data_IF_024918788090
#
_entry.id   IF_024918788090
#
_cell.length_a   1.000
_cell.length_b   1.000
_cell.length_c   1.000
_cell.angle_alpha   90.00
_cell.angle_beta   90.00
_cell.angle_gamma   90.00
#
_symmetry.space_group_name_H-M   'P 1'
#
loop_
_entity.id
_entity.type
_entity.pdbx_description
1 polymer ?
#
# COMPACT_ATOMS: atom_id res chain seq x y z
N UNK A 1 -6.22 -34.96 -19.12
CA UNK A 1 -5.73 -34.13 -20.76
C UNK A 1 -5.40 -32.74 -20.37
N UNK A 2 -5.85 -31.79 -19.74
CA UNK A 2 -6.13 -30.50 -19.27
C UNK A 2 -5.67 -30.06 -18.26
N UNK A 3 -4.82 -30.60 -17.67
CA UNK A 3 -4.29 -30.12 -16.13
C UNK A 3 -2.79 -29.21 -16.36
N UNK A 4 -2.57 -28.64 -17.61
CA UNK A 4 -1.88 -27.97 -17.68
C UNK A 4 -2.48 -26.32 -18.03
N UNK A 5 -4.04 -26.38 -18.51
CA UNK A 5 -4.93 -25.15 -18.64
C UNK A 5 -5.28 -24.68 -16.88
N UNK A 6 -5.10 -25.32 -16.27
CA UNK A 6 -5.13 -24.92 -14.34
C UNK A 6 -4.11 -25.15 -13.79
N UNK A 7 -3.18 -25.22 -14.00
CA UNK A 7 -1.60 -24.90 -13.40
C UNK A 7 -1.67 -23.48 -12.57
N UNK A 8 -1.85 -23.69 -10.87
CA UNK A 8 -1.94 -22.14 -10.46
C UNK A 8 -0.34 -21.16 -11.02
N UNK A 9 -0.38 -20.00 -11.45
CA UNK A 9 0.51 -19.10 -11.83
C UNK A 9 0.23 -18.02 -11.07
N UNK A 10 1.86 -17.24 -10.60
CA UNK A 10 1.67 -15.68 -10.02
C UNK A 10 1.20 -14.96 -10.51
N UNK A 11 0.41 -14.17 -9.98
CA UNK A 11 -0.10 -12.93 -10.40
C UNK A 11 0.89 -12.17 -11.24
N UNK A 12 2.13 -11.94 -10.65
CA UNK A 12 3.19 -11.22 -10.95
C UNK A 12 4.54 -11.48 -11.97
N UNK A 13 4.65 -11.03 -12.96
CA UNK A 13 6.12 -11.25 -13.11
C UNK A 13 7.41 -11.74 -12.25
N UNK A 14 8.24 -12.34 -12.84
CA UNK A 14 9.36 -12.72 -11.57
C UNK A 14 9.76 -11.52 -10.61
N UNK A 15 10.43 -10.41 -11.58
CA UNK A 15 11.01 -9.67 -10.74
C UNK A 15 10.07 -8.65 -9.98
N UNK A 16 8.71 -8.70 -10.02
CA UNK A 16 7.94 -7.42 -9.16
C UNK A 16 7.45 -9.08 -7.85
N UNK A 17 7.60 -10.09 -8.42
CA UNK A 17 7.20 -11.25 -7.34
C UNK A 17 8.52 -10.96 -6.24
N UNK A 18 9.83 -11.16 -6.76
CA UNK A 18 10.75 -11.15 -6.12
C UNK A 18 10.96 -9.98 -4.96
N UNK A 19 10.87 -8.85 -5.45
CA UNK A 19 10.45 -7.64 -5.15
C UNK A 19 9.38 -7.44 -3.69
N UNK A 20 8.52 -7.69 -4.23
CA UNK A 20 7.42 -7.83 -2.91
C UNK A 20 7.51 -8.98 -1.79
N UNK A 21 8.28 -9.69 -2.43
CA UNK A 21 8.62 -11.07 -1.45
C UNK A 21 9.97 -10.59 -0.69
N UNK A 22 11.17 -9.67 -0.78
CA UNK A 22 12.11 -9.37 -0.18
C UNK A 22 11.90 -8.12 0.32
N UNK A 23 10.64 -7.14 0.15
CA UNK A 23 10.31 -5.53 1.11
C UNK A 23 9.37 -6.08 1.91
N UNK A 24 8.38 -7.19 1.65
CA UNK A 24 7.97 -7.72 3.06
C UNK A 24 9.00 -8.28 4.24
N UNK A 25 9.74 -9.29 4.00
CA UNK A 25 10.60 -9.95 4.86
C UNK A 25 11.42 -8.31 5.34
N UNK A 26 11.38 -7.64 4.49
CA UNK A 26 12.44 -5.92 5.25
C UNK A 26 11.67 -4.92 5.94
N UNK A 27 10.25 -4.40 5.76
CA UNK A 27 9.32 -4.62 6.69
C UNK A 27 8.65 -4.82 7.76
N UNK A 28 8.61 -6.43 7.58
CA UNK A 28 8.62 -7.28 8.65
C UNK A 28 9.98 -7.10 9.89
N UNK A 29 10.73 -6.93 9.62
CA UNK A 29 12.32 -6.95 10.50
C UNK A 29 12.40 -5.44 10.65
N UNK A 30 11.93 -4.16 9.91
CA UNK A 30 11.72 -2.76 10.57
C UNK A 30 10.66 -2.59 11.19
N UNK A 31 9.47 -2.86 11.59
CA UNK A 31 8.29 -2.93 12.13
C UNK A 31 7.92 -4.05 12.88
N UNK A 32 8.49 -4.73 13.43
CA UNK A 32 8.31 -5.98 13.96
C UNK A 32 7.47 -7.09 13.31
N UNK A 33 7.86 -8.36 13.85
CA UNK A 33 7.25 -9.76 12.88
C UNK A 33 5.70 -9.58 13.38
N UNK A 34 4.74 -9.35 15.03
CA UNK A 34 3.86 -9.15 15.34
C UNK A 34 2.93 -8.57 14.04
N UNK A 35 3.27 -6.89 13.76
CA UNK A 35 2.79 -6.18 12.75
C UNK A 35 2.71 -7.15 12.07
N UNK A 36 2.71 -7.70 10.78
CA UNK A 36 2.05 -8.16 9.78
C UNK A 36 0.76 -9.74 10.31
N UNK A 37 1.48 -10.44 10.83
CA UNK A 37 0.46 -11.29 11.56
C UNK A 37 -0.55 -10.92 12.40
N UNK A 38 0.09 -10.29 13.23
CA UNK A 38 -1.38 -9.73 14.46
C UNK A 38 -1.68 -8.70 14.36
N UNK A 39 -1.88 -7.58 13.39
CA UNK A 39 -2.35 -6.30 12.83
C UNK A 39 -3.81 -6.87 12.23
N UNK A 40 -5.05 -6.51 12.73
CA UNK A 40 -6.32 -6.29 11.89
C UNK A 40 -6.14 -5.98 10.53
N UNK A 41 -6.84 -6.84 9.76
CA UNK A 41 -6.71 -5.90 8.48
C UNK A 41 -8.26 -5.08 8.54
N UNK A 42 -7.72 -3.85 8.17
CA UNK A 42 -8.51 -2.47 7.89
C UNK A 42 -9.67 -2.64 7.15
N UNK A 43 -11.20 -2.52 7.35
CA UNK A 43 -12.02 -2.62 6.67
C UNK A 43 -12.63 -1.19 6.50
N UNK A 44 -13.45 -0.79 5.26
CA UNK A 44 -14.26 -0.12 4.81
C UNK A 44 -15.12 0.06 6.07
N UNK A 45 -15.72 0.05 7.43
CA UNK A 45 -17.14 -0.77 8.15
C UNK A 45 -16.97 0.66 9.38
N UNK A 46 -17.91 0.33 9.93
CA UNK A 46 -18.08 1.53 11.16
C UNK A 46 -17.41 0.76 12.48
N UNK A 47 -16.93 -0.46 12.18
CA UNK A 47 -16.32 -0.95 13.02
C UNK A 47 -14.57 -0.78 13.19
N UNK A 48 -14.25 0.16 11.74
CA UNK A 48 -13.08 0.62 12.11
C UNK A 48 -12.98 1.96 11.71
N UNK A 49 -14.40 2.58 11.46
CA UNK A 49 -14.39 4.23 11.37
C UNK A 49 -15.18 4.40 11.89
N UNK A 50 -15.72 4.24 12.86
CA UNK A 50 -16.88 5.11 13.70
C UNK A 50 -17.46 6.36 13.49
N UNK A 51 -16.54 7.08 13.26
CA UNK A 51 -17.08 8.56 13.26
C UNK A 51 -17.80 8.79 11.86
N UNK A 52 -18.92 10.08 11.68
CA UNK A 52 -19.66 10.33 10.23
C UNK A 52 -18.62 10.78 9.41
N UNK A 53 -18.59 10.68 8.28
CA UNK A 53 -17.72 10.96 7.41
C UNK A 53 -18.98 11.95 6.43
N UNK A 54 -18.40 13.44 6.12
CA UNK A 54 -19.26 13.99 5.22
C UNK A 54 -18.71 15.22 4.42
N UNK A 55 -17.07 14.93 4.28
CA UNK A 55 -16.33 15.59 3.42
C UNK A 55 -15.83 16.58 3.63
N UNK A 56 -16.26 17.37 4.91
CA UNK A 56 -15.52 18.49 5.25
C UNK A 56 -14.59 18.53 5.70
N UNK A 57 -13.73 19.25 6.07
CA UNK A 57 -11.99 19.54 6.34
C UNK A 57 -11.88 19.02 8.09
N UNK A 58 -13.24 19.17 8.83
CA UNK A 58 -13.15 18.45 10.01
C UNK A 58 -13.54 17.39 9.84
N UNK A 59 -14.30 16.60 9.26
CA UNK A 59 -14.79 15.83 9.19
C UNK A 59 -13.05 14.33 8.70
N UNK A 60 -12.09 15.35 7.61
CA UNK A 60 -10.87 14.48 7.08
C UNK A 60 -9.84 15.19 8.57
N UNK A 61 -9.86 16.08 9.09
CA UNK A 61 -8.82 15.80 10.47
C UNK A 61 -9.22 14.56 11.39
N UNK A 62 -10.56 14.08 11.65
CA UNK A 62 -10.95 13.22 12.55
C UNK A 62 -10.71 11.93 11.64
N UNK A 63 -11.01 11.76 10.23
CA UNK A 63 -10.38 10.45 9.56
C UNK A 63 -8.99 10.60 9.91
N UNK A 64 -7.95 11.11 9.65
CA UNK A 64 -6.64 11.22 9.54
C UNK A 64 -5.97 10.58 10.93
N UNK A 65 -6.72 11.43 12.15
CA UNK A 65 -6.37 10.92 13.35
C UNK A 65 -6.84 9.03 13.39
N UNK A 66 -8.28 8.52 12.56
CA UNK A 66 -8.39 7.58 12.81
C UNK A 66 -7.25 6.67 12.28
N UNK A 67 -6.60 7.31 11.20
CA UNK A 67 -5.88 6.33 9.63
C UNK A 67 -4.22 6.19 10.54
N UNK A 68 -4.19 7.59 11.04
CA UNK A 68 -2.99 7.50 12.55
C UNK A 68 -2.73 6.55 13.21
N UNK A 69 -3.79 6.08 14.12
CA UNK A 69 -3.85 4.84 15.05
C UNK A 69 -3.91 3.60 14.35
N UNK A 70 -3.75 3.44 13.22
CA UNK A 70 -3.51 2.33 12.27
C UNK A 70 -2.70 2.05 11.71
N UNK A 71 -1.59 3.25 11.48
CA UNK A 71 0.12 3.92 11.01
C UNK A 71 1.00 3.74 12.21
N UNK A 72 0.08 3.48 13.08
CA UNK A 72 0.93 3.66 14.38
C UNK A 72 1.91 5.45 14.06
N UNK A 73 1.43 6.48 14.13
CA UNK A 73 1.73 7.80 13.67
C UNK A 73 1.35 8.76 14.63
N UNK A 74 1.77 9.29 15.68
CA UNK A 74 1.12 10.42 16.41
C UNK A 74 1.20 11.36 15.56
N UNK A 75 -0.21 11.58 15.96
CA UNK A 75 -1.06 12.92 15.32
C UNK A 75 -1.07 14.27 15.25
N UNK A 76 0.11 14.54 16.78
CA UNK A 76 0.64 15.75 17.02
C UNK A 76 1.92 16.08 16.48
N UNK A 77 2.68 15.55 15.24
CA UNK A 77 3.49 15.45 14.38
C UNK A 77 3.48 15.91 12.80
N UNK A 78 1.88 15.92 12.77
CA UNK A 78 1.09 16.03 11.29
C UNK A 78 0.66 17.83 11.45
N UNK A 79 0.72 18.55 10.18
CA UNK A 79 -0.20 19.56 10.05
C UNK A 79 -1.26 19.07 8.96
N UNK A 80 -2.11 19.04 8.83
CA UNK A 80 -2.78 18.73 7.62
C UNK A 80 -3.27 19.94 6.99
N UNK A 81 -3.23 20.35 5.64
CA UNK A 81 -3.90 21.52 4.95
C UNK A 81 -4.09 21.21 3.84
N UNK A 82 -5.50 21.88 3.49
CA UNK A 82 -6.52 21.60 2.46
C UNK A 82 -5.82 22.60 0.88
N UNK A 83 -5.50 22.37 0.06
CA UNK A 83 -5.34 22.74 -1.45
C UNK A 83 -6.86 22.80 -2.60
N UNK A 84 -7.17 23.61 -3.29
CA UNK A 84 -8.15 23.69 -4.03
C UNK A 84 -7.58 24.01 -5.47
N UNK A 85 -6.07 23.86 -5.29
CA UNK A 85 -5.37 23.76 -6.83
C UNK A 85 -4.86 22.23 -6.70
N UNK A 86 -5.16 21.69 -7.84
CA UNK A 86 -4.70 19.84 -7.74
C UNK A 86 -2.81 20.20 -7.61
N UNK A 87 -2.25 19.55 -6.51
CA UNK A 87 -0.71 19.63 -6.87
C UNK A 87 -0.19 18.84 -7.67
N UNK A 88 -0.09 19.54 -8.83
CA UNK A 88 1.33 19.16 -9.69
C UNK A 88 1.91 17.97 -8.97
N UNK A 89 1.84 16.85 -8.98
CA UNK A 89 3.04 15.58 -9.18
C UNK A 89 4.11 15.83 -9.34
N UNK A 90 5.30 15.09 -8.90
CA UNK A 90 6.24 15.89 -9.27
C UNK A 90 6.89 16.09 -10.78
N UNK A 91 7.59 17.02 -10.76
CA UNK A 91 8.13 17.38 -12.15
C UNK A 91 9.01 17.03 -12.63
N UNK A 92 9.30 16.32 -13.60
CA UNK A 92 10.34 15.33 -13.76
C UNK A 92 11.60 16.82 -14.04
N UNK A 93 12.70 16.52 -14.96
CA UNK A 93 13.86 17.00 -14.58
C UNK A 93 13.94 17.99 -16.15
N UNK A 94 12.59 17.64 -17.12
CA UNK A 94 12.31 18.28 -18.26
C UNK A 94 11.13 18.89 -17.73
N UNK A 95 10.48 19.24 -17.08
CA UNK A 95 9.40 20.00 -16.40
C UNK A 95 7.60 19.63 -16.82
N UNK A 96 7.59 18.25 -17.16
CA UNK A 96 6.85 18.14 -17.29
C UNK A 96 6.44 17.16 -15.75
N UNK A 97 4.58 17.19 -15.85
CA UNK A 97 3.73 17.25 -14.63
C UNK A 97 3.68 15.39 -15.04
N UNK A 98 4.25 14.57 -13.62
CA UNK A 98 3.92 13.31 -13.38
C UNK A 98 2.61 12.73 -13.27
N UNK A 99 1.77 13.66 -12.78
CA UNK A 99 0.63 13.23 -12.43
C UNK A 99 -0.02 14.31 -11.29
N UNK A 100 -1.18 14.73 -11.47
CA UNK A 100 -1.82 15.12 -10.10
C UNK A 100 -1.68 14.51 -8.69
N UNK A 101 -1.65 14.73 -7.72
CA UNK A 101 -1.28 14.09 -6.57
C UNK A 101 -2.32 14.35 -5.46
N UNK A 102 -2.79 13.49 -5.40
CA UNK A 102 -4.09 13.16 -4.07
C UNK A 102 -3.59 13.84 -2.32
N UNK A 103 -2.18 13.23 -2.38
CA UNK A 103 -1.80 14.37 -1.43
C UNK A 103 -0.24 14.24 -1.50
N UNK A 104 0.39 15.39 -0.62
CA UNK A 104 1.61 15.16 -0.29
C UNK A 104 2.32 15.51 0.92
N UNK A 105 3.68 14.71 0.93
CA UNK A 105 4.16 14.63 2.40
C UNK A 105 5.09 15.38 2.13
N UNK A 106 5.61 16.01 3.17
CA UNK A 106 6.73 17.00 3.41
C UNK A 106 7.21 17.46 5.04
N UNK A 107 8.62 17.28 4.79
CA UNK A 107 9.23 17.66 6.09
C UNK A 107 9.47 18.77 6.67
N UNK A 108 9.25 19.07 7.73
CA UNK A 108 9.33 20.71 8.68
C UNK A 108 10.49 19.97 9.66
N UNK A 109 10.98 21.31 10.26
CA UNK A 109 11.74 21.41 11.27
C UNK A 109 10.90 21.22 12.71
N UNK A 110 9.49 20.59 12.63
CA UNK A 110 8.80 20.86 13.66
C UNK A 110 7.91 19.08 13.40
N UNK A 111 7.89 18.42 12.43
CA UNK A 111 6.99 17.51 12.13
C UNK A 111 6.81 17.37 10.66
N UNK A 112 6.00 16.86 10.01
CA UNK A 112 5.19 16.11 8.47
C UNK A 112 4.29 17.50 8.18
N UNK A 113 4.09 18.19 6.92
CA UNK A 113 2.44 18.55 6.29
C UNK A 113 2.15 17.38 5.18
N UNK A 114 1.09 17.14 5.70
CA UNK A 114 0.15 16.52 4.65
C UNK A 114 -0.80 17.66 4.22
N UNK A 115 -0.67 17.25 2.83
CA UNK A 115 -1.77 18.74 2.27
C UNK A 115 -2.73 17.74 1.20
N UNK A 116 -3.98 17.54 1.25
CA UNK A 116 -5.08 16.93 0.71
C UNK A 116 -5.82 17.75 -0.52
N UNK A 117 -5.79 17.44 -1.37
CA UNK A 117 -7.01 18.16 -2.46
C UNK A 117 -8.34 17.89 -2.28
N UNK A 118 -9.17 19.01 -1.94
CA UNK A 118 -10.86 19.20 -1.32
C UNK A 118 -11.27 18.75 -2.84
N UNK A 119 -10.77 18.57 -4.01
CA UNK A 119 -11.70 17.83 -4.56
C UNK A 119 -11.71 15.75 -4.35
N UNK A 120 -10.72 15.32 -4.02
CA UNK A 120 -10.69 14.45 -3.26
C UNK A 120 -11.07 14.07 -2.22
N UNK A 121 -12.10 14.75 -1.24
CA UNK A 121 -12.48 14.67 0.56
C UNK A 121 -13.84 14.22 0.36
N UNK A 122 -14.28 14.20 -1.16
CA UNK A 122 -15.54 13.39 -1.61
C UNK A 122 -15.59 11.48 -1.34
N UNK A 123 -14.09 11.38 -2.43
CA UNK A 123 -14.30 9.80 -2.56
C UNK A 123 -13.42 9.35 -0.65
N UNK A 124 -14.14 8.95 -0.33
CA UNK A 124 -14.16 8.40 1.29
C UNK A 124 -13.07 7.43 1.20
N UNK A 125 -13.13 6.07 0.01
CA UNK A 125 -12.02 5.27 -0.11
C UNK A 125 -11.11 5.51 -0.30
N UNK A 126 -10.66 6.27 -1.54
CA UNK A 126 -9.35 6.96 -2.17
C UNK A 126 -8.70 8.40 -1.13
N UNK A 127 -9.73 8.69 -0.28
CA UNK A 127 -8.96 10.07 0.70
C UNK A 127 -8.48 8.84 1.85
N UNK A 128 -8.95 7.58 2.43
CA UNK A 128 -8.38 6.54 3.42
C UNK A 128 -7.11 6.09 2.84
N UNK A 129 -6.76 5.79 1.64
CA UNK A 129 -5.85 5.35 0.93
C UNK A 129 -4.89 6.33 0.69
N UNK A 130 -5.36 7.72 0.28
CA UNK A 130 -4.12 8.78 0.51
C UNK A 130 -3.78 9.45 2.08
N UNK A 131 -4.08 9.19 2.26
CA UNK A 131 -3.21 9.44 4.24
C UNK A 131 -2.72 8.33 4.88
N UNK A 132 -3.12 7.56 4.34
CA UNK A 132 -2.40 6.11 4.59
C UNK A 132 -1.03 5.87 4.19
N UNK A 133 -1.38 6.52 2.50
CA UNK A 133 0.45 6.65 1.77
C UNK A 133 0.56 7.41 2.01
N UNK A 134 0.07 8.90 2.56
CA UNK A 134 1.14 9.90 2.71
C UNK A 134 1.40 9.83 4.55
N UNK A 135 0.95 8.81 5.54
CA UNK A 135 1.37 8.54 6.56
C UNK A 135 2.44 7.63 6.64
N UNK A 136 2.43 6.51 5.62
CA UNK A 136 3.83 5.56 5.24
C UNK A 136 4.98 6.11 4.34
N UNK A 137 5.24 7.67 4.59
CA UNK A 137 6.35 7.93 3.56
C UNK A 137 6.74 8.80 5.31
N UNK A 138 5.55 8.75 6.23
CA UNK A 138 6.27 9.53 7.62
C UNK A 138 6.99 8.35 8.21
N UNK A 139 6.24 7.22 7.82
CA UNK A 139 7.55 5.78 9.25
C UNK A 139 8.31 5.22 8.20
N UNK A 140 8.50 5.96 6.53
CA UNK A 140 9.38 5.35 5.66
C UNK A 140 10.62 6.60 6.01
N UNK A 141 10.43 7.49 5.67
CA UNK A 141 11.50 8.44 5.36
C UNK A 141 11.36 9.31 6.42
N UNK A 142 10.42 9.76 7.03
CA UNK A 142 10.19 10.35 8.79
C UNK A 142 10.90 10.18 9.64
N UNK A 143 11.15 8.40 9.96
CA UNK A 143 11.73 7.92 10.74
C UNK A 143 13.29 7.63 10.24
N UNK A 144 13.82 8.26 9.36
CA UNK A 144 14.96 7.72 8.51
C UNK A 144 15.31 6.25 8.27
N UNK A 145 14.50 5.70 7.63
CA UNK A 145 14.61 4.04 7.66
C UNK A 145 14.64 4.16 5.95
N UNK A 146 14.34 4.80 4.80
CA UNK A 146 15.17 4.79 3.88
C UNK A 146 15.21 6.41 3.39
N UNK A 147 16.51 6.92 2.57
CA UNK A 147 16.16 7.63 1.70
C UNK A 147 15.09 8.54 0.88
N UNK A 148 14.78 9.32 0.74
CA UNK A 148 13.87 10.03 -0.33
C UNK A 148 14.38 10.00 -1.48
N UNK A 149 15.72 9.37 -2.26
CA UNK A 149 15.76 9.07 -3.31
C UNK A 149 16.04 7.60 -3.54
N UNK A 150 15.34 6.95 -2.46
CA UNK A 150 14.98 5.31 -2.90
C UNK A 150 15.04 5.01 -4.13
N UNK A 151 15.15 4.05 -4.88
CA UNK A 151 14.70 4.11 -6.05
C UNK A 151 13.36 3.47 -6.61
N UNK A 152 12.82 2.37 -4.88
CA UNK A 152 11.42 1.81 -4.95
C UNK A 152 10.69 2.79 -3.97
N UNK A 153 10.91 4.07 -3.78
CA UNK A 153 10.03 4.63 -2.37
C UNK A 153 8.95 4.65 -2.94
N UNK A 154 7.79 5.05 -3.76
CA UNK A 154 6.70 5.35 -4.10
C UNK A 154 6.11 3.76 -3.93
N UNK A 155 6.67 2.90 -4.67
CA UNK A 155 6.24 1.64 -4.70
C UNK A 155 6.33 0.52 -3.06
N UNK A 156 7.57 1.08 -2.34
CA UNK A 156 7.56 0.91 -1.09
C UNK A 156 6.51 1.33 -0.08
N UNK A 157 6.19 2.62 -0.24
CA UNK A 157 5.01 3.23 0.26
C UNK A 157 4.10 2.56 0.69
N UNK A 158 3.07 2.26 -0.84
CA UNK A 158 1.98 1.55 -1.10
C UNK A 158 2.52 0.12 -0.44
N UNK A 159 2.94 -0.53 -0.46
CA UNK A 159 3.33 -2.37 0.20
C UNK A 159 3.65 -1.61 1.85
N UNK A 160 4.40 -0.42 2.11
CA UNK A 160 3.87 0.02 3.88
C UNK A 160 2.74 0.30 4.26
N UNK A 161 1.62 0.27 3.44
CA UNK A 161 -0.16 0.72 3.51
C UNK A 161 -0.55 -0.95 3.42
N UNK A 162 -0.12 -1.81 2.67
CA UNK A 162 -0.63 -3.61 2.92
C UNK A 162 -0.10 -3.88 4.08
N UNK A 163 1.30 -3.67 4.45
CA UNK A 163 2.26 -4.28 5.50
C UNK A 163 0.94 -3.34 6.89
N UNK A 164 0.78 -2.74 7.05
CA UNK A 164 -0.08 -2.28 8.32
C UNK A 164 -1.03 -2.49 8.10
N UNK A 165 -2.13 -2.99 7.65
CA UNK A 165 -3.44 -3.78 7.22
C UNK A 165 -4.47 -2.80 6.01
N UNK A 166 -4.06 -1.69 5.70
CA UNK A 166 -4.96 -1.04 4.97
C UNK A 166 -4.95 -1.23 3.54
N UNK A 167 -3.96 -2.27 3.16
CA UNK A 167 -4.08 -2.02 1.86
C UNK A 167 -5.26 -2.32 0.54
N UNK A 168 -6.07 -2.66 1.19
CA UNK A 168 -7.67 -2.66 0.43
C UNK A 168 -8.40 -1.83 0.17
N UNK A 169 -7.87 -0.41 0.61
CA UNK A 169 -7.66 0.99 0.36
C UNK A 169 -7.23 1.19 -1.05
N UNK A 170 -6.04 1.43 -1.04
CA UNK A 170 -5.23 1.43 -2.44
C UNK A 170 -5.00 0.47 -3.60
N UNK A 171 -5.46 -1.09 -3.09
CA UNK A 171 -6.22 -1.76 -3.94
C UNK A 171 -7.47 -1.66 -4.41
N UNK A 172 -8.30 -0.55 -4.18
CA UNK A 172 -9.50 -0.40 -4.51
C UNK A 172 -9.30 1.18 -5.39
N UNK A 173 -7.96 1.70 -5.05
CA UNK A 173 -8.03 3.20 -5.69
C UNK A 173 -6.85 3.54 -6.84
N UNK A 174 -6.84 2.54 -7.74
CA UNK A 174 -5.74 2.33 -8.79
C UNK A 174 -4.90 3.56 -9.09
N UNK A 175 -3.84 3.69 -8.91
CA UNK A 175 -3.45 5.08 -9.43
C UNK A 175 -2.71 4.62 -10.73
N UNK A 176 -3.56 5.26 -11.87
CA UNK A 176 -3.43 5.31 -13.30
C UNK A 176 -2.48 6.37 -14.26
N UNK A 177 -1.14 6.42 -13.18
CA UNK A 177 -0.55 7.93 -13.28
C UNK A 177 0.77 6.96 -14.45
N UNK A 178 0.67 8.00 -15.36
CA UNK A 178 1.89 7.72 -16.14
C UNK A 178 3.08 7.83 -15.73
N UNK A 179 3.70 7.02 -15.18
CA UNK A 179 4.97 6.74 -14.07
C UNK A 179 5.96 6.80 -15.24
N UNK A 180 7.00 7.69 -14.33
CA UNK A 180 8.18 7.48 -15.09
C UNK A 180 8.85 5.94 -14.66
N UNK A 181 8.79 5.15 -15.94
CA UNK A 181 8.77 4.07 -15.86
C UNK A 181 10.32 3.31 -15.49
N UNK A 182 11.05 3.54 -14.37
CA UNK A 182 12.49 2.76 -14.09
C UNK A 182 12.50 0.96 -14.56
N UNK A 183 13.56 0.82 -14.64
CA UNK A 183 13.31 -0.89 -15.25
C UNK A 183 13.89 -1.55 -13.45
N UNK A 184 13.65 -2.65 -13.11
CA UNK A 184 14.17 -3.48 -12.23
C UNK A 184 15.33 -3.58 -12.17
N UNK A 185 16.23 -3.26 -10.80
CA UNK A 185 17.61 -3.56 -10.82
C UNK A 185 18.25 -4.78 -11.70
N UNK A 186 18.94 -4.40 -12.82
CA UNK A 186 19.78 -5.47 -13.46
C UNK A 186 18.98 -6.48 -14.29
N UNK A 187 17.64 -5.71 -14.62
CA UNK A 187 16.69 -6.31 -15.31
C UNK A 187 16.21 -5.67 -16.75
N UNK A 188 15.57 -5.77 -17.87
CA UNK A 188 14.57 -5.35 -18.78
C UNK A 188 13.30 -5.21 -18.53
N UNK A 189 12.77 -5.60 -17.47
CA UNK A 189 11.74 -5.64 -16.89
C UNK A 189 11.01 -4.06 -16.54
N UNK A 190 9.93 -3.77 -16.53
CA UNK A 190 9.61 -2.32 -16.06
C UNK A 190 9.27 -2.50 -15.00
N UNK A 191 10.13 -1.36 -14.01
CA UNK A 191 9.49 -0.90 -12.57
C UNK A 191 8.33 -0.18 -12.64
N UNK A 192 6.98 -0.08 -12.48
CA UNK A 192 6.18 0.82 -11.88
C UNK A 192 6.37 1.21 -10.93
N UNK A 193 6.18 2.98 -10.58
CA UNK A 193 6.48 3.79 -9.72
C UNK A 193 5.27 3.45 -8.23
N UNK A 194 4.12 3.24 -8.40
CA UNK A 194 3.28 2.35 -7.74
C UNK A 194 3.28 1.16 -7.77
N UNK A 195 2.62 0.09 -6.39
CA UNK A 195 2.02 -1.36 -6.80
C UNK A 195 0.61 -1.26 -7.74
N UNK A 196 1.35 -2.16 -8.56
CA UNK A 196 0.32 -2.43 -9.51
C UNK A 196 -1.01 -3.57 -9.13
N UNK A 197 -1.98 -3.51 -9.85
CA UNK A 197 -3.26 -4.61 -9.05
C UNK A 197 -2.71 -5.90 -9.27
N UNK A 198 -1.82 -6.43 -9.69
CA UNK A 198 -1.11 -8.07 -9.32
C UNK A 198 -0.48 -7.98 -8.32
N UNK A 199 0.71 -6.87 -7.87
CA UNK A 199 1.40 -6.47 -6.75
C UNK A 199 0.53 -6.82 -5.80
N UNK A 200 -0.29 -5.51 -5.38
CA UNK A 200 -1.49 -5.89 -4.47
C UNK A 200 -1.85 -7.03 -4.37
N UNK A 201 -2.57 -7.57 -5.26
CA UNK A 201 -3.06 -9.19 -5.24
C UNK A 201 -1.94 -9.79 -4.59
N UNK A 202 -0.60 -9.79 -5.09
CA UNK A 202 0.39 -10.80 -4.38
C UNK A 202 0.58 -10.75 -3.31
N UNK A 203 1.14 -8.87 -2.29
CA UNK A 203 0.95 -8.91 -1.38
C UNK A 203 -0.23 -8.89 -0.43
N UNK A 204 -1.39 -9.03 -0.71
CA UNK A 204 -2.55 -9.62 0.08
C UNK A 204 -2.72 -11.01 0.27
N UNK A 205 -2.14 -11.74 -1.07
CA UNK A 205 -2.53 -13.28 -0.64
C UNK A 205 -1.07 -13.70 0.00
N UNK A 206 -0.09 -12.93 0.40
CA UNK A 206 0.27 -13.24 1.88
C UNK A 206 0.01 -13.20 2.64
N UNK A 207 -0.39 -12.30 3.10
CA UNK A 207 -1.25 -11.51 4.44
C UNK A 207 -2.37 -12.66 4.40
N UNK A 208 -3.08 -13.41 3.79
CA UNK A 208 -3.84 -14.01 3.73
C UNK A 208 -3.28 -15.62 4.24
N UNK A 209 -2.58 -16.19 3.20
CA UNK A 209 -1.39 -17.35 3.44
C UNK A 209 -1.04 -17.62 4.75
N UNK A 210 -0.40 -16.63 5.08
CA UNK A 210 0.14 -16.42 6.62
C UNK A 210 -0.82 -16.45 7.76
N UNK A 211 -2.14 -16.06 7.45
CA UNK A 211 -3.26 -16.17 8.42
C UNK A 211 -3.62 -17.87 8.52
N UNK A 212 -3.23 -18.53 7.40
CA UNK A 212 -4.31 -19.65 7.21
C UNK A 212 -5.42 -19.77 6.88
N UNK A 213 -5.81 -18.15 5.75
CA UNK A 213 -6.94 -17.77 5.32
C UNK A 213 -7.17 -18.44 3.97
N UNK A 214 -7.65 -19.71 3.52
CA UNK A 214 -7.88 -20.04 2.40
C UNK A 214 -9.10 -19.31 1.56
N UNK A 215 -9.43 -18.76 2.20
CA UNK A 215 -11.05 -17.86 1.47
C UNK A 215 -11.28 -16.60 2.42
N UNK A 216 -10.36 -15.56 2.51
CA UNK A 216 -10.42 -14.55 3.31
C UNK A 216 -11.96 -13.92 3.06
N UNK A 217 -12.52 -13.83 4.13
CA UNK A 217 -13.59 -12.91 3.85
C UNK A 217 -13.75 -11.35 3.80
N UNK A 218 -12.75 -10.30 3.91
CA UNK A 218 -12.38 -9.28 4.05
C UNK A 218 -12.25 -8.90 2.19
N UNK A 219 -11.86 -10.23 1.35
CA UNK A 219 -11.97 -9.61 0.20
C UNK A 219 -12.58 -9.41 -0.42
N UNK A 220 -14.58 -9.74 -0.08
CA UNK A 220 -15.26 -8.92 -0.14
C UNK A 220 -15.44 -7.49 -0.61
N UNK A 221 -14.36 -7.14 0.01
CA UNK A 221 -14.34 -5.31 0.14
C UNK A 221 -13.28 -4.75 -0.84
N UNK A 222 -12.23 -6.06 -1.72
CA UNK A 222 -11.76 -5.46 -2.82
C UNK A 222 -12.64 -5.34 -4.05
N UNK A 223 -12.00 -4.61 -4.87
CA UNK A 223 -12.58 -4.17 -6.81
C UNK A 223 -12.43 -5.74 -7.19
N UNK A 224 -12.94 -5.67 -7.85
CA UNK A 224 -12.94 -7.17 -9.04
C UNK A 224 -11.17 -7.40 -9.50
N UNK A 225 -11.02 -6.65 -9.68
CA UNK A 225 -9.48 -6.60 -10.01
C UNK A 225 -8.27 -7.07 -9.37
N UNK A 226 -8.49 -6.50 -8.17
CA UNK A 226 -7.27 -7.21 -6.99
C UNK A 226 -8.03 -8.39 -6.12
N UNK A 227 -9.20 -8.50 -6.21
CA UNK A 227 -9.99 -9.71 -5.76
C UNK A 227 -9.47 -10.86 -6.69
N UNK A 228 -9.50 -10.55 -7.96
CA UNK A 228 -8.86 -12.03 -8.61
C UNK A 228 -7.45 -12.04 -8.93
N UNK A 229 -7.03 -11.17 -8.62
CA UNK A 229 -5.28 -11.24 -8.74
C UNK A 229 -4.77 -12.02 -6.95
N UNK A 230 -5.53 -10.93 -5.80
CA UNK A 230 -5.45 -12.04 -4.90
C UNK A 230 -6.09 -13.48 -4.99
N UNK A 231 -6.87 -13.78 -5.43
CA UNK A 231 -7.35 -15.09 -5.33
C UNK A 231 -6.61 -16.09 -6.41
N UNK A 232 -5.67 -15.29 -7.45
CA UNK A 232 -4.78 -16.66 -8.18
C UNK A 232 -3.18 -16.20 -6.89
N UNK A 233 -2.52 -15.53 -6.79
CA UNK A 233 -1.76 -15.59 -5.37
C UNK A 233 -1.96 -16.10 -4.50
N UNK A 234 -3.13 -16.60 -4.06
CA UNK A 234 -3.61 -16.83 -2.77
C UNK A 234 -3.69 -18.36 -3.18
N UNK A 235 -3.76 -19.06 -4.18
CA UNK A 235 -4.26 -20.39 -5.07
C UNK A 235 -2.94 -20.59 -5.55
N UNK A 236 -1.89 -20.17 -5.83
CA UNK A 236 -0.50 -20.37 -6.63
C UNK A 236 -0.05 -20.64 -5.04
N UNK A 237 0.04 -19.99 -3.89
CA UNK A 237 0.87 -20.18 -2.89
C UNK A 237 0.64 -21.30 -2.15
N UNK A 238 -0.84 -21.72 -2.10
CA UNK A 238 -1.65 -23.03 -1.32
C UNK A 238 -0.70 -24.10 -2.07
N UNK A 239 -0.72 -23.66 -3.39
CA UNK A 239 -0.52 -25.18 -4.10
C UNK A 239 0.64 -25.20 -4.02
N UNK A 240 1.93 -24.50 -4.08
CA UNK A 240 2.85 -24.77 -4.71
C UNK A 240 3.85 -24.28 -3.00
N UNK A 241 3.53 -23.57 -1.99
CA UNK A 241 4.58 -22.71 -1.19
C UNK A 241 5.45 -22.58 -1.66
N UNK A 242 5.73 -21.36 -3.15
CA UNK A 242 7.14 -20.99 -3.75
C UNK A 242 6.79 -19.38 -3.70
N UNK A 243 7.29 -18.90 -2.43
CA UNK A 243 7.30 -17.56 -1.62
C UNK A 243 9.12 -18.10 -0.89
N UNK A 244 9.87 -16.99 -1.12
CA UNK A 244 11.48 -16.66 -0.37
C UNK A 244 10.85 -16.07 1.03
N UNK A 245 9.69 -15.06 0.68
CA UNK A 245 8.76 -14.29 2.16
C UNK A 245 8.19 -15.67 3.01
N UNK A 246 9.51 -15.80 4.43
CA UNK A 246 8.73 -17.27 5.16
C UNK A 246 8.57 -16.27 6.58
N UNK A 247 7.91 -15.84 7.30
CA UNK A 247 7.60 -15.32 8.08
C UNK A 247 8.21 -16.22 9.52
N UNK A 248 8.73 -15.65 10.73
CA UNK A 248 9.54 -17.21 11.84
C UNK A 248 8.43 -18.09 11.83
N UNK A 249 7.28 -17.87 12.29
CA UNK A 249 6.07 -19.38 12.17
C UNK A 249 6.52 -20.03 11.14
N UNK A 250 7.02 -20.31 10.17
CA UNK A 250 6.73 -20.95 9.45
C UNK A 250 8.37 -21.59 8.90
N UNK A 251 9.37 -20.87 9.43
CA UNK A 251 11.15 -21.27 9.72
C UNK A 251 11.23 -22.39 10.64
N UNK A 252 10.32 -23.09 11.37
CA UNK A 252 10.97 -23.43 12.34
C UNK A 252 9.78 -25.04 12.08
N UNK A 253 9.47 -25.43 10.58
CA UNK A 253 8.52 -26.57 10.20
C UNK A 253 9.77 -26.96 9.49
#
# INVERSE_FOLDING_TARGET
MLDWLFKPSCPCDPAAKEWVEERLDWLTAEFDDHAFNGRRIVLPTREFFPEPFDGSEDSVRTLLETVCGYMDVVPDLLDLQFTATPQLGFVNEHGQALGEAAGTFQEHERGFVITVDKAEMHDYIGLVGTLAHELAHVRLMGENRIGGDAFDNEILTDLTVVHFGLGIFLANTPRNWPSAYGYWPDTHLLKPEYLTPPMFGWALAHLAWFRGEEKPEWAKYLNSSARSNLKQGLRYLLATGDSEYKPVRLRGK
#
